data_IF_036503398328
#
_entry.id   IF_036503398328
#
_cell.length_a   1.000
_cell.length_b   1.000
_cell.length_c   1.000
_cell.angle_alpha   90.00
_cell.angle_beta   90.00
_cell.angle_gamma   90.00
#
_symmetry.space_group_name_H-M   'P 1'
#
loop_
_entity.id
_entity.type
_entity.pdbx_description
1 polymer ?
#
# COMPACT_ATOMS: atom_id res chain seq x y z
N UNK A 1 1.88 0.46 -10.92
CA UNK A 1 2.17 2.12 -10.33
C UNK A 1 3.44 2.14 -10.79
N UNK A 2 4.30 1.07 -10.49
CA UNK A 2 5.48 1.27 -10.77
C UNK A 2 6.46 1.50 -12.26
N UNK A 3 5.09 0.79 -13.42
CA UNK A 3 5.34 1.33 -14.66
C UNK A 3 5.12 2.00 -14.98
N UNK A 4 4.31 3.15 -14.34
CA UNK A 4 4.16 4.31 -15.05
C UNK A 4 4.81 5.31 -14.25
N UNK A 5 5.21 5.17 -13.35
CA UNK A 5 6.35 6.12 -12.53
C UNK A 5 7.27 6.28 -12.79
N UNK A 6 8.22 5.14 -13.47
CA UNK A 6 9.12 4.57 -14.16
C UNK A 6 9.04 4.80 -15.55
N UNK A 7 7.86 5.09 -16.36
CA UNK A 7 7.75 5.73 -17.68
C UNK A 7 8.00 7.45 -17.47
N UNK A 8 7.42 8.29 -16.75
CA UNK A 8 7.41 9.66 -16.07
C UNK A 8 8.50 9.93 -15.78
N UNK A 9 9.39 9.40 -15.54
CA UNK A 9 11.08 9.08 -15.12
C UNK A 9 11.69 9.30 -16.11
N UNK A 10 11.56 8.43 -17.20
CA UNK A 10 12.11 8.47 -18.26
C UNK A 10 12.09 9.51 -19.30
N UNK A 11 10.37 9.74 -19.23
CA UNK A 11 10.01 11.00 -19.76
C UNK A 11 10.89 12.22 -19.26
N UNK A 12 10.95 12.22 -18.00
CA UNK A 12 11.42 13.43 -17.91
C UNK A 12 13.13 13.52 -18.28
N UNK A 13 13.95 12.63 -18.49
CA UNK A 13 15.07 12.54 -19.32
C UNK A 13 15.27 13.37 -20.55
N UNK A 14 14.15 13.59 -21.42
CA UNK A 14 13.99 14.48 -22.52
C UNK A 14 14.07 15.81 -22.35
N UNK A 15 13.81 16.36 -21.19
CA UNK A 15 13.72 17.37 -19.84
C UNK A 15 12.42 18.78 -20.34
N UNK A 16 11.34 17.91 -20.89
CA UNK A 16 9.92 18.46 -20.91
C UNK A 16 9.71 18.40 -19.11
N UNK A 17 8.91 19.13 -18.98
CA UNK A 17 8.44 19.13 -17.46
C UNK A 17 6.84 18.26 -17.31
N UNK A 18 6.88 17.31 -16.16
CA UNK A 18 5.15 16.51 -15.57
C UNK A 18 4.81 17.72 -14.16
N UNK A 19 3.48 18.24 -14.81
CA UNK A 19 2.79 18.32 -13.45
C UNK A 19 1.51 17.77 -13.16
N UNK A 20 1.20 17.17 -11.63
CA UNK A 20 0.31 16.40 -11.24
C UNK A 20 -0.12 17.54 -10.50
N UNK A 21 -1.74 17.31 -10.81
CA UNK A 21 -2.66 17.88 -10.19
C UNK A 21 -3.90 16.69 -9.95
N UNK A 22 -4.45 16.79 -8.55
CA UNK A 22 -5.77 16.37 -8.19
C UNK A 22 -6.72 16.68 -6.87
N UNK A 23 -8.08 16.48 -6.87
CA UNK A 23 -8.11 16.51 -5.76
C UNK A 23 -8.42 15.65 -4.59
N UNK A 24 -8.20 14.46 -4.97
CA UNK A 24 -8.22 13.28 -4.08
C UNK A 24 -6.51 12.25 -4.49
N UNK A 25 -5.96 12.64 -3.88
CA UNK A 25 -4.87 11.74 -4.50
C UNK A 25 -4.10 10.70 -3.30
N UNK A 26 -4.77 9.57 -3.50
CA UNK A 26 -4.48 8.47 -2.42
C UNK A 26 -3.36 8.40 -2.48
N UNK A 27 -1.83 7.30 -1.50
CA UNK A 27 -0.69 6.99 -1.80
C UNK A 27 -0.22 6.43 -2.38
N UNK A 28 -1.15 5.55 -3.44
CA UNK A 28 -0.75 5.08 -4.80
C UNK A 28 -0.83 6.44 -5.64
N UNK A 29 -1.85 7.06 -5.74
CA UNK A 29 -1.65 8.44 -6.73
C UNK A 29 -0.55 8.89 -6.50
N UNK A 30 0.01 9.36 -5.39
CA UNK A 30 0.70 9.99 -4.80
C UNK A 30 2.06 9.82 -5.28
N UNK A 31 2.16 8.31 -5.51
CA UNK A 31 3.27 7.43 -5.47
C UNK A 31 3.73 7.47 -7.12
N UNK A 32 3.11 7.54 -7.82
CA UNK A 32 2.53 7.87 -9.32
C UNK A 32 3.31 9.71 -9.26
N UNK A 33 2.76 10.14 -8.85
CA UNK A 33 2.58 12.02 -9.18
C UNK A 33 4.22 12.11 -8.23
N UNK A 34 4.85 11.37 -7.54
CA UNK A 34 6.20 11.62 -6.55
C UNK A 34 7.83 12.16 -8.18
N UNK A 35 7.15 10.94 -8.98
CA UNK A 35 7.86 11.46 -10.06
C UNK A 35 7.69 12.95 -10.95
N UNK A 36 6.58 13.35 -10.62
CA UNK A 36 6.64 14.79 -11.57
C UNK A 36 7.60 15.51 -11.03
N UNK A 37 7.83 16.74 -11.58
CA UNK A 37 8.67 17.96 -10.93
C UNK A 37 7.94 18.72 -9.79
N UNK A 38 6.29 18.73 -10.33
CA UNK A 38 5.87 19.48 -9.13
C UNK A 38 4.34 18.95 -9.27
N UNK A 39 3.85 18.84 -7.64
CA UNK A 39 2.64 18.41 -7.77
C UNK A 39 1.87 19.18 -6.77
N UNK A 40 0.56 19.40 -7.28
CA UNK A 40 -0.27 20.31 -6.66
C UNK A 40 -1.41 19.64 -5.92
N UNK A 41 -2.09 19.93 -4.78
CA UNK A 41 -3.81 19.54 -4.74
C UNK A 41 -4.30 20.20 -4.63
N UNK A 42 -5.40 20.08 -4.72
CA UNK A 42 -6.61 21.04 -4.40
C UNK A 42 -6.78 21.81 -2.89
N UNK A 43 -6.95 23.07 -2.93
CA UNK A 43 -7.01 23.35 -0.90
C UNK A 43 -8.27 22.72 -0.36
N UNK A 44 -9.37 22.04 -1.30
CA UNK A 44 -10.22 21.42 -0.55
C UNK A 44 -10.75 20.68 -0.57
N UNK A 45 -9.09 19.64 -0.99
CA UNK A 45 -8.87 18.21 -1.57
C UNK A 45 -8.22 17.41 -0.60
N UNK A 46 -7.86 16.36 -0.54
CA UNK A 46 -7.76 14.91 -0.01
C UNK A 46 -6.09 14.88 -0.27
N UNK A 47 -5.03 14.48 0.92
CA UNK A 47 -3.63 13.70 0.20
C UNK A 47 -4.10 12.50 1.75
N UNK A 48 -3.65 11.53 1.09
CA UNK A 48 -3.67 10.10 1.98
C UNK A 48 -2.18 9.98 2.38
N UNK A 49 -2.04 9.59 3.63
CA UNK A 49 -0.75 9.13 3.96
C UNK A 49 -0.56 8.73 5.21
N UNK A 50 -0.87 7.18 4.99
CA UNK A 50 -1.66 6.49 6.12
C UNK A 50 -0.98 4.90 6.29
N UNK A 51 0.19 5.23 5.53
CA UNK A 51 0.86 3.69 5.47
C UNK A 51 0.42 2.52 5.12
N UNK A 52 0.42 1.31 4.82
CA UNK A 52 0.23 0.20 4.17
C UNK A 52 -0.46 -0.66 4.74
N UNK A 53 -1.29 -1.20 4.89
CA UNK A 53 -2.33 -2.21 5.61
C UNK A 53 -2.81 -3.67 4.83
N UNK A 54 -2.87 -4.88 5.00
CA UNK A 54 -3.64 -5.92 4.26
C UNK A 54 -4.65 -6.50 5.65
N UNK A 55 -5.95 -6.57 4.78
CA UNK A 55 -7.24 -7.27 5.60
C UNK A 55 -7.68 -8.22 4.80
N UNK A 56 -7.54 -8.99 5.58
CA UNK A 56 -8.50 -10.30 5.00
C UNK A 56 -9.47 -11.11 5.52
N UNK A 57 -10.65 -11.64 4.87
CA UNK A 57 -11.58 -11.99 5.81
C UNK A 57 -11.76 -13.22 6.00
N UNK A 58 -11.99 -13.85 7.26
CA UNK A 58 -12.17 -15.36 7.91
C UNK A 58 -13.67 -15.65 7.99
N UNK A 59 -13.77 -16.82 6.92
CA UNK A 59 -15.47 -16.88 6.93
C UNK A 59 -15.34 -18.49 7.62
N UNK A 60 -14.68 -19.28 8.23
CA UNK A 60 -15.05 -20.46 8.71
C UNK A 60 -16.42 -20.46 9.50
N UNK A 61 -16.24 -19.68 10.30
CA UNK A 61 -17.28 -19.44 11.45
C UNK A 61 -19.01 -19.24 11.09
N UNK A 62 -18.64 -18.25 9.48
CA UNK A 62 -20.03 -18.48 8.72
C UNK A 62 -20.20 -19.34 8.06
N UNK A 63 -19.46 -20.53 7.50
CA UNK A 63 -19.61 -21.44 7.02
C UNK A 63 -20.08 -22.66 7.91
N UNK A 64 -19.59 -22.80 8.89
CA UNK A 64 -19.88 -24.06 9.97
C UNK A 64 -21.50 -22.85 10.54
N UNK A 65 -21.96 -21.99 10.58
CA UNK A 65 -23.65 -21.98 10.53
C UNK A 65 -24.24 -22.16 9.05
N UNK A 66 -23.48 -22.33 8.06
CA UNK A 66 -24.40 -22.12 7.41
C UNK A 66 -24.50 -24.38 6.66
N UNK A 67 -23.48 -25.07 7.51
CA UNK A 67 -23.66 -26.18 7.43
C UNK A 67 -22.79 -26.71 6.28
N UNK A 68 -21.87 -25.67 5.89
CA UNK A 68 -20.96 -26.26 4.77
C UNK A 68 -19.66 -26.46 4.87
N UNK A 69 -19.28 -27.59 4.73
CA UNK A 69 -17.59 -28.41 4.88
C UNK A 69 -17.01 -27.97 3.89
N UNK A 70 -15.97 -27.28 3.87
CA UNK A 70 -14.68 -26.93 2.39
C UNK A 70 -13.96 -28.51 2.75
N UNK A 71 -14.10 -29.14 1.82
CA UNK A 71 -12.95 -29.77 1.56
C UNK A 71 -11.47 -29.22 1.06
N UNK A 72 -10.51 -28.83 2.02
CA UNK A 72 -9.07 -28.39 1.92
C UNK A 72 -8.05 -29.20 1.91
N UNK A 73 -7.32 -29.36 0.67
CA UNK A 73 -6.09 -30.09 0.42
C UNK A 73 -4.83 -28.97 -0.14
N UNK A 74 -3.96 -29.15 1.11
CA UNK A 74 -3.27 -28.05 0.93
C UNK A 74 -1.73 -28.83 1.83
N UNK A 75 -0.53 -28.34 1.31
CA UNK A 75 1.45 -28.82 1.39
C UNK A 75 1.71 -27.70 1.45
N UNK A 76 2.42 -27.46 2.45
CA UNK A 76 3.36 -26.14 3.15
C UNK A 76 2.33 -25.03 3.88
N UNK A 77 3.67 -25.16 5.03
CA UNK A 77 2.74 -24.14 6.33
C UNK A 77 2.67 -22.23 5.62
N UNK A 78 3.32 -21.75 4.42
CA UNK A 78 3.03 -20.89 4.06
C UNK A 78 2.14 -20.66 2.86
N UNK A 79 1.59 -21.77 2.62
CA UNK A 79 -0.03 -22.14 1.48
C UNK A 79 -1.28 -21.51 1.99
N UNK A 80 -1.16 -20.57 2.49
CA UNK A 80 -2.18 -19.75 2.96
C UNK A 80 -3.45 -19.20 2.16
N UNK A 81 -3.70 -19.29 1.18
CA UNK A 81 -4.70 -19.18 -0.14
C UNK A 81 -6.06 -19.44 0.50
N UNK A 82 -6.17 -20.63 1.54
CA UNK A 82 -7.25 -21.43 1.87
C UNK A 82 -7.56 -20.84 2.82
N UNK A 83 -7.30 -20.33 3.87
CA UNK A 83 -7.06 -20.08 5.36
C UNK A 83 -8.45 -19.40 5.44
N UNK A 84 -8.91 -18.50 4.37
CA UNK A 84 -10.26 -17.61 4.46
C UNK A 84 -11.25 -18.80 5.29
N UNK A 85 -11.38 -19.90 4.51
CA UNK A 85 -11.92 -20.79 4.93
C UNK A 85 -12.12 -21.66 5.71
N UNK A 86 -11.00 -22.23 6.10
CA UNK A 86 -10.41 -23.28 7.31
C UNK A 86 -9.85 -22.89 8.56
N UNK A 87 -9.62 -21.37 8.87
CA UNK A 87 -9.50 -20.95 9.98
C UNK A 87 -10.13 -19.40 10.64
N UNK A 88 -10.19 -18.66 11.45
CA UNK A 88 -10.86 -17.93 11.90
C UNK A 88 -10.48 -16.51 12.25
N UNK A 89 -8.84 -17.03 11.75
CA UNK A 89 -7.77 -15.76 11.83
C UNK A 89 -6.11 -16.46 10.73
N UNK A 90 -5.72 -15.38 10.97
CA UNK A 90 -4.70 -15.47 10.25
C UNK A 90 -3.67 -16.20 10.68
N UNK A 91 -2.85 -17.76 10.22
CA UNK A 91 -1.65 -18.47 10.97
C UNK A 91 -0.86 -17.56 11.08
N UNK A 92 0.00 -17.89 12.38
CA UNK A 92 1.35 -17.40 12.51
C UNK A 92 2.18 -17.01 11.05
N UNK A 93 2.37 -18.42 10.45
CA UNK A 93 3.02 -18.16 9.34
C UNK A 93 2.31 -17.41 8.02
N UNK A 94 1.35 -17.47 8.37
CA UNK A 94 0.74 -16.24 6.98
C UNK A 94 0.71 -14.94 7.54
N UNK A 95 0.90 -14.68 8.64
CA UNK A 95 0.88 -13.28 9.01
C UNK A 95 2.61 -12.92 8.46
N UNK A 96 3.56 -13.97 9.38
CA UNK A 96 4.82 -13.60 9.14
C UNK A 96 4.89 -12.94 7.43
N UNK A 97 4.31 -13.88 6.64
CA UNK A 97 5.03 -13.92 5.20
C UNK A 97 4.55 -12.39 4.51
N UNK A 98 2.99 -12.20 5.30
CA UNK A 98 2.26 -10.94 4.59
C UNK A 98 3.16 -10.15 4.72
N UNK A 99 3.32 -9.72 6.26
CA UNK A 99 4.15 -8.73 7.10
C UNK A 99 5.32 -8.49 6.43
N UNK A 100 6.25 -9.38 6.02
CA UNK A 100 7.61 -8.89 4.97
C UNK A 100 7.41 -8.83 3.82
N UNK A 101 6.13 -9.29 2.94
CA UNK A 101 6.11 -9.26 1.39
C UNK A 101 5.95 -7.46 1.81
N UNK A 102 4.30 -7.33 2.83
CA UNK A 102 3.88 -5.66 2.70
C UNK A 102 5.55 -4.50 3.17
N UNK A 103 5.77 -4.96 4.31
CA UNK A 103 7.35 -4.30 4.32
C UNK A 103 8.04 -4.40 3.48
N UNK A 104 8.29 -5.23 2.72
CA UNK A 104 9.18 -4.90 1.42
C UNK A 104 8.62 -3.93 0.51
N UNK A 105 7.43 -3.81 -0.17
CA UNK A 105 6.91 -2.63 -0.51
C UNK A 105 6.89 -1.63 0.26
N UNK A 106 6.79 -1.11 1.38
CA UNK A 106 5.99 -0.43 1.60
C UNK A 106 7.79 0.66 2.14
N UNK A 107 8.94 -0.19 2.27
CA UNK A 107 10.17 0.26 2.35
C UNK A 107 10.58 0.64 0.79
N UNK A 108 10.03 0.07 0.45
CA UNK A 108 10.68 0.63 -1.11
C UNK A 108 9.68 1.85 -1.37
N UNK A 109 8.61 2.22 -1.69
CA UNK A 109 7.43 3.18 -1.47
C UNK A 109 8.06 4.49 -1.14
N UNK A 110 8.36 4.47 0.54
CA UNK A 110 9.14 5.58 1.37
C UNK A 110 10.80 5.78 0.90
N UNK A 111 11.26 4.48 0.41
CA UNK A 111 12.79 5.09 -0.12
C UNK A 111 12.62 5.81 -1.08
N UNK A 112 11.95 5.40 -2.56
CA UNK A 112 11.18 6.16 -3.92
C UNK A 112 10.86 7.50 -3.04
N UNK A 113 10.04 7.61 -2.45
CA UNK A 113 9.85 9.04 -1.74
C UNK A 113 10.67 9.89 -1.45
N UNK A 114 11.56 9.50 -0.24
CA UNK A 114 12.18 9.98 0.37
C UNK A 114 13.98 10.25 -0.44
N UNK A 115 14.07 9.91 -1.36
CA UNK A 115 14.63 10.37 -2.37
C UNK A 115 14.22 11.62 -3.59
N UNK A 116 13.13 11.61 -3.94
CA UNK A 116 12.51 13.07 -4.32
C UNK A 116 12.38 14.30 -3.21
N UNK A 117 11.99 13.34 -2.31
CA UNK A 117 11.47 14.83 -1.14
C UNK A 117 12.50 15.52 -0.40
N UNK A 118 13.64 14.29 -0.35
CA UNK A 118 15.00 14.69 0.22
C UNK A 118 14.69 15.01 2.37
N UNK A 119 13.79 13.89 2.17
CA UNK A 119 13.65 13.34 3.70
C UNK A 119 14.05 11.86 3.87
N UNK A 120 14.39 11.61 5.19
CA UNK A 120 14.69 10.25 5.66
C UNK A 120 13.36 9.54 5.95
N UNK A 121 13.64 8.42 5.51
CA UNK A 121 12.43 7.26 5.25
C UNK A 121 11.80 6.95 6.93
N UNK A 122 12.49 7.26 8.04
CA UNK A 122 11.94 7.39 9.71
C UNK A 122 10.93 8.40 9.61
N UNK A 123 11.54 10.12 9.07
CA UNK A 123 10.53 11.20 9.20
C UNK A 123 8.85 10.55 8.40
N UNK A 124 9.50 10.36 7.07
CA UNK A 124 7.77 9.70 6.42
C UNK A 124 7.15 8.88 6.86
N UNK A 125 7.92 7.59 7.41
CA UNK A 125 7.15 6.40 8.60
C UNK A 125 6.55 7.44 9.70
N UNK A 126 7.33 8.40 10.31
CA UNK A 126 6.15 8.73 11.10
C UNK A 126 5.17 9.58 10.86
N UNK A 127 4.87 10.20 9.58
CA UNK A 127 3.98 11.12 9.16
C UNK A 127 2.94 10.20 9.04
N UNK A 128 3.23 8.56 8.41
CA UNK A 128 1.96 8.58 8.69
C UNK A 128 1.41 7.60 9.77
N UNK A 129 2.58 6.82 10.57
CA UNK A 129 2.37 6.54 12.29
C UNK A 129 1.63 7.41 12.88
N UNK A 130 1.65 8.66 13.38
CA UNK A 130 1.31 9.86 13.58
C UNK A 130 -0.22 10.26 13.34
N UNK A 131 -0.66 10.08 11.85
CA UNK A 131 -1.39 10.49 10.56
C UNK A 131 -1.13 11.89 10.71
N UNK A 132 0.00 12.32 10.52
CA UNK A 132 0.22 13.94 11.07
C UNK A 132 -0.29 14.77 9.62
N UNK A 133 -0.47 13.90 8.35
CA UNK A 133 -0.75 14.76 7.23
C UNK A 133 -2.28 14.47 6.92
N UNK A 134 -3.26 15.18 7.79
CA UNK A 134 -4.35 14.97 7.52
C UNK A 134 -4.87 16.68 6.68
N UNK A 135 -5.74 16.15 5.59
CA UNK A 135 -6.34 17.37 5.16
C UNK A 135 -7.88 17.72 5.89
N UNK A 136 -7.98 19.16 6.42
CA UNK A 136 -8.98 19.60 6.92
C UNK A 136 -10.20 19.32 6.12
N UNK A 137 -10.97 18.84 7.51
CA UNK A 137 -12.96 18.67 6.53
C UNK A 137 -12.92 19.90 7.74
#
# INVERSE_FOLDING_TARGET
SNEIRNALLDFRTSKKFVLSYGNTVSQNAYFVASAADKIYVNPSGTLEWLGFNVSLPFLKGTLEKLDIQPQIFYAGKFKSATEIFRTEQMTPENRLQTEEWLGDIYRYFLAQTAAVRKLDTATLYQLAATAAIQTQH
#
